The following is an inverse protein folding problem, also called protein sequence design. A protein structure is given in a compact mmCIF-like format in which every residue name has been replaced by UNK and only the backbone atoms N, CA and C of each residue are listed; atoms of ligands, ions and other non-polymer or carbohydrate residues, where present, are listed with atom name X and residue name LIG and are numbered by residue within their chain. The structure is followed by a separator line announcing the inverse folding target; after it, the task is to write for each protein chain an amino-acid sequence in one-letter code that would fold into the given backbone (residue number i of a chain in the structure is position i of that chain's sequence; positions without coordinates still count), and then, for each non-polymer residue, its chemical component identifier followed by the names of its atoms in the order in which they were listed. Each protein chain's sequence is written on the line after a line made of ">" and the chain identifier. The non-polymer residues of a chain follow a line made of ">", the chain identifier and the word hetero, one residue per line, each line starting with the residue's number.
data_IF_069836205712
#
_entry.id   IF_069836205712
#
_cell.length_a   1.000
_cell.length_b   1.000
_cell.length_c   1.000
_cell.angle_alpha   90.00
_cell.angle_beta   90.00
_cell.angle_gamma   90.00
#
_symmetry.space_group_name_H-M   'P 1'
#
loop_
_entity.id
_entity.type
_entity.pdbx_description
1 polymer ?
#
# COMPACT_ATOMS: atom_id res chain seq x y z
N UNK A 1 -3.77 24.53 -1.55
CA UNK A 1 -3.59 23.25 -1.32
C UNK A 1 -4.63 22.79 -0.53
N UNK A 2 -5.41 21.87 -0.82
CA UNK A 2 -6.64 21.31 0.37
C UNK A 2 -5.75 20.13 0.99
N UNK A 3 -6.10 20.35 2.64
CA UNK A 3 -5.13 19.03 3.52
C UNK A 3 -5.62 18.52 2.97
N UNK A 4 -6.23 17.16 2.33
CA UNK A 4 -5.95 16.01 2.16
C UNK A 4 -4.61 16.23 0.89
N UNK A 5 -4.67 16.60 0.09
CA UNK A 5 -3.36 16.82 -1.01
C UNK A 5 -2.25 16.67 -0.19
N UNK A 6 -2.29 18.14 1.04
CA UNK A 6 -1.24 18.31 1.33
C UNK A 6 -0.65 16.74 2.37
N UNK A 7 -1.64 16.03 2.62
CA UNK A 7 -1.29 14.83 4.01
C UNK A 7 -0.41 13.96 2.39
N UNK A 8 -0.93 13.65 1.50
CA UNK A 8 -0.99 12.50 0.39
C UNK A 8 0.63 13.02 -0.10
N UNK A 9 0.81 14.34 -0.28
CA UNK A 9 2.00 14.58 -0.25
C UNK A 9 3.34 14.19 0.27
N UNK A 10 2.79 14.59 1.92
CA UNK A 10 3.71 14.33 2.94
C UNK A 10 4.45 12.78 3.42
N UNK A 11 2.94 12.15 3.05
CA UNK A 11 3.52 10.75 2.80
C UNK A 11 4.52 10.10 1.90
N UNK A 12 5.03 10.96 0.28
CA UNK A 12 5.60 10.49 -0.28
C UNK A 12 7.18 10.76 0.09
N UNK A 13 6.84 11.85 1.18
CA UNK A 13 8.46 12.90 1.57
C UNK A 13 8.71 12.10 2.89
N UNK A 14 7.83 11.74 3.58
CA UNK A 14 8.19 10.35 4.91
C UNK A 14 8.66 9.24 4.59
N UNK A 15 8.83 9.13 2.89
CA UNK A 15 9.74 7.99 2.63
C UNK A 15 11.29 8.01 2.57
N UNK A 16 11.87 8.64 2.27
CA UNK A 16 13.47 9.22 2.77
C UNK A 16 13.78 8.90 3.94
N UNK A 17 12.89 9.77 5.20
CA UNK A 17 13.63 9.50 6.41
C UNK A 17 13.09 7.97 6.89
N UNK A 18 12.40 7.26 6.59
CA UNK A 18 12.27 5.91 6.76
C UNK A 18 13.52 5.24 6.35
N UNK A 19 13.66 5.45 5.05
CA UNK A 19 14.75 4.31 4.46
C UNK A 19 15.88 4.94 5.09
N UNK A 20 16.36 6.49 5.61
CA UNK A 20 17.77 7.01 6.28
C UNK A 20 17.78 6.60 7.16
N UNK A 21 16.84 6.72 8.30
CA UNK A 21 16.70 6.30 9.92
C UNK A 21 17.40 4.61 9.76
N UNK A 22 16.70 4.28 8.77
CA UNK A 22 17.08 2.69 8.49
C UNK A 22 18.39 1.99 8.80
N UNK A 23 18.58 2.82 7.73
CA UNK A 23 20.00 2.50 6.70
C UNK A 23 21.26 3.11 7.89
N UNK A 24 20.68 4.32 9.10
CA UNK A 24 21.86 4.69 9.64
C UNK A 24 21.18 3.71 11.06
N UNK A 25 20.91 2.84 11.22
CA UNK A 25 20.26 1.54 12.58
C UNK A 25 19.71 2.54 13.64
N UNK A 26 18.98 3.77 13.12
CA UNK A 26 17.58 4.26 14.12
C UNK A 26 16.28 3.58 13.91
N UNK A 27 16.19 2.19 14.07
CA UNK A 27 15.13 1.13 13.83
C UNK A 27 14.20 1.29 13.92
N UNK A 28 14.19 2.39 15.39
CA UNK A 28 12.75 2.57 16.25
C UNK A 28 12.44 3.85 15.73
N UNK A 29 13.38 4.54 15.49
CA UNK A 29 12.78 6.15 14.50
C UNK A 29 12.05 5.78 13.16
N UNK A 30 12.45 4.75 12.69
CA UNK A 30 12.03 4.44 10.62
C UNK A 30 10.98 4.14 11.27
N UNK A 31 10.94 3.24 12.08
CA UNK A 31 8.91 2.35 12.09
C UNK A 31 7.83 3.42 13.26
N UNK A 32 8.56 4.15 13.84
CA UNK A 32 7.84 4.82 14.34
C UNK A 32 7.18 6.24 12.85
N UNK A 33 8.08 6.36 12.33
CA UNK A 33 7.88 7.68 10.85
C UNK A 33 7.21 6.57 9.65
N UNK A 34 7.24 4.87 9.93
CA UNK A 34 6.55 4.80 8.69
C UNK A 34 4.61 4.52 9.58
N UNK A 35 5.09 4.23 10.94
CA UNK A 35 3.40 4.12 11.47
C UNK A 35 2.82 5.31 11.46
N UNK A 36 3.66 6.96 11.46
CA UNK A 36 3.36 8.18 11.43
C UNK A 36 2.51 8.34 9.77
N UNK A 37 2.78 7.98 9.25
CA UNK A 37 2.82 7.71 7.48
C UNK A 37 1.82 7.27 7.44
N UNK A 38 1.48 5.81 7.67
CA UNK A 38 0.05 4.70 7.63
C UNK A 38 -1.16 5.67 8.20
N UNK A 39 -1.12 6.17 9.22
CA UNK A 39 -1.74 7.30 10.10
C UNK A 39 -2.65 7.78 9.34
N UNK A 40 -1.88 8.95 8.42
CA UNK A 40 -1.87 9.89 7.97
C UNK A 40 -3.05 9.51 6.92
N UNK A 41 -2.57 8.42 5.92
CA UNK A 41 -3.37 7.52 4.80
C UNK A 41 -4.87 7.81 5.54
N UNK A 42 -4.83 6.99 6.45
CA UNK A 42 -5.99 6.97 7.36
C UNK A 42 -6.80 7.74 7.47
N UNK A 43 -6.24 8.87 7.69
CA UNK A 43 -6.78 10.40 8.46
C UNK A 43 -7.35 11.33 7.02
N UNK A 44 -6.03 11.36 6.41
CA UNK A 44 -6.71 11.92 5.09
C UNK A 44 -8.28 11.41 4.16
N UNK A 45 -7.81 10.33 4.46
CA UNK A 45 -9.30 9.35 3.60
C UNK A 45 -10.33 9.50 4.58
N UNK A 46 -10.09 9.82 5.39
CA UNK A 46 -11.41 9.66 6.91
C UNK A 46 -11.78 11.13 6.46
N UNK A 47 -11.33 12.53 6.78
CA UNK A 47 -11.19 13.65 6.71
C UNK A 47 -12.09 14.36 5.59
N UNK A 48 -11.50 13.38 3.93
CA UNK A 48 -11.97 13.98 2.94
C UNK A 48 -13.23 13.53 2.57
N UNK A 49 -13.28 12.44 3.61
CA UNK A 49 -15.14 11.90 3.09
C UNK A 49 -15.96 12.53 4.35
N UNK A 50 -15.58 13.14 5.69
CA UNK A 50 -16.44 13.52 6.11
C UNK A 50 -16.88 15.47 5.96
N UNK A 51 -15.91 16.04 5.46
CA UNK A 51 -15.93 17.27 4.57
C UNK A 51 -16.33 17.95 3.01
N UNK A 52 -16.35 16.61 2.31
CA UNK A 52 -16.83 16.63 0.93
C UNK A 52 -15.73 17.36 0.55
N UNK A 53 -14.70 17.31 0.91
CA UNK A 53 -13.39 17.71 -0.01
C UNK A 53 -12.91 16.69 -0.88
N UNK A 54 -13.40 16.25 -1.56
CA UNK A 54 -12.79 14.99 -2.67
C UNK A 54 -12.86 15.83 -3.98
N UNK A 55 -12.17 16.06 -4.59
CA UNK A 55 -11.42 16.67 -5.87
C UNK A 55 -11.28 15.42 -6.25
N UNK A 56 -11.69 15.57 -7.95
CA UNK A 56 -11.44 14.35 -8.83
C UNK A 56 -9.56 14.21 -8.54
N UNK A 57 -8.72 15.68 -8.71
CA UNK A 57 -7.36 15.65 -8.87
C UNK A 57 -7.05 14.98 -7.06
N UNK A 58 -7.81 15.52 -6.29
CA UNK A 58 -7.13 14.89 -4.86
C UNK A 58 -7.09 13.78 -4.92
N UNK A 59 -7.92 12.48 -5.25
CA UNK A 59 -8.45 11.18 -5.21
C UNK A 59 -7.77 10.63 -6.06
N UNK A 60 -6.82 11.31 -7.37
CA UNK A 60 -5.63 10.96 -8.26
C UNK A 60 -4.36 10.95 -7.34
N UNK A 61 -4.11 12.30 -6.87
CA UNK A 61 -2.80 12.24 -6.39
C UNK A 61 -2.76 11.32 -4.81
N UNK A 62 -4.04 11.03 -3.87
CA UNK A 62 -4.10 9.72 -2.95
C UNK A 62 -3.88 8.68 -3.66
N UNK A 63 -4.37 8.02 -4.25
CA UNK A 63 -4.31 6.83 -5.04
C UNK A 63 -2.98 6.86 -5.61
N UNK A 64 -2.24 7.95 -6.23
CA UNK A 64 -0.62 7.59 -6.95
C UNK A 64 0.28 7.69 -5.13
N UNK A 65 0.03 8.40 -4.27
CA UNK A 65 0.87 8.76 -2.97
C UNK A 65 1.40 7.13 -2.57
N UNK A 66 -0.25 6.07 -2.35
CA UNK A 66 -0.28 5.35 -1.43
C UNK A 66 0.60 3.96 -2.57
N UNK A 67 0.55 4.16 -3.82
CA UNK A 67 1.25 3.27 -4.51
C UNK A 67 2.84 3.27 -4.59
N UNK A 68 2.88 4.61 -4.86
CA UNK A 68 4.52 5.26 -4.66
C UNK A 68 4.94 4.61 -3.25
N UNK A 69 4.44 4.92 -2.06
CA UNK A 69 4.31 4.47 -0.99
C UNK A 69 5.02 3.19 -0.81
N UNK A 70 4.04 2.32 -0.61
CA UNK A 70 4.35 0.79 -0.76
C UNK A 70 5.15 0.67 -1.47
N UNK A 71 5.26 0.94 -2.93
CA UNK A 71 5.79 0.00 -4.03
C UNK A 71 7.57 0.35 -3.67
N UNK A 72 7.61 1.64 -3.52
CA UNK A 72 9.38 2.04 -2.93
C UNK A 72 9.46 1.39 -1.93
N UNK A 73 9.17 0.82 -0.78
CA UNK A 73 9.51 0.44 0.54
C UNK A 73 9.71 -1.00 0.04
N UNK A 74 8.72 -1.35 -0.24
CA UNK A 74 8.88 -2.54 -0.66
C UNK A 74 9.79 -3.45 -2.14
N UNK A 75 10.10 -2.27 -2.60
CA UNK A 75 11.57 -2.78 -3.62
C UNK A 75 12.90 -2.42 -2.85
N UNK A 76 12.89 -1.44 -2.11
CA UNK A 76 13.86 -1.26 -0.70
C UNK A 76 14.09 -2.36 0.47
N UNK A 77 12.78 -3.22 0.35
CA UNK A 77 13.33 -4.13 1.37
C UNK A 77 13.59 -5.19 1.05
N UNK A 78 13.30 -5.56 -0.42
CA UNK A 78 13.56 -6.64 -1.07
C UNK A 78 15.38 -6.39 -1.34
N UNK A 79 15.99 -5.17 -1.59
CA UNK A 79 17.07 -4.86 -1.81
C UNK A 79 18.20 -5.12 -0.47
N UNK A 80 17.34 -4.61 0.56
CA UNK A 80 18.16 -5.16 2.03
C UNK A 80 18.15 -5.91 2.87
N UNK A 81 16.87 -6.76 2.64
CA UNK A 81 16.83 -7.96 3.08
C UNK A 81 16.98 -9.32 2.42
N UNK A 82 17.80 -9.29 1.26
CA UNK A 82 17.97 -10.46 0.28
C UNK A 82 17.35 -11.46 0.42
N UNK A 83 16.01 -11.41 0.51
CA UNK A 83 15.05 -12.75 0.87
C UNK A 83 14.55 -12.89 -0.34
N UNK A 84 14.51 -13.83 -0.68
CA UNK A 84 13.09 -14.37 -2.18
C UNK A 84 11.69 -14.28 -1.90
N UNK A 85 11.29 -14.35 -0.66
CA UNK A 85 9.93 -14.82 -0.93
C UNK A 85 9.69 -13.16 -0.69
N UNK A 86 10.42 -12.26 0.11
CA UNK A 86 10.24 -10.88 0.13
C UNK A 86 10.12 -10.76 -0.99
N UNK A 87 10.65 -11.07 -2.45
CA UNK A 87 11.15 -10.62 -3.97
C UNK A 87 9.94 -10.81 -4.52
N UNK A 88 9.55 -12.09 -4.64
CA UNK A 88 8.56 -12.60 -4.88
C UNK A 88 7.37 -11.86 -4.25
N UNK A 89 6.70 -11.96 -3.06
CA UNK A 89 5.70 -11.38 -2.68
C UNK A 89 5.58 -9.63 -2.90
N UNK A 90 6.67 -9.02 -3.21
CA UNK A 90 6.92 -7.35 -3.89
C UNK A 90 6.56 -7.50 -5.43
N UNK A 91 7.33 -8.20 -5.97
CA UNK A 91 6.92 -8.25 -7.28
C UNK A 91 5.27 -8.47 -7.65
N UNK A 92 4.36 -10.02 -6.66
CA UNK A 92 3.05 -10.11 -7.22
C UNK A 92 2.32 -8.85 -6.52
N UNK A 93 2.42 -7.96 -5.26
CA UNK A 93 2.11 -6.90 -4.89
C UNK A 93 2.33 -5.65 -5.63
N UNK A 94 2.95 -5.10 -6.43
CA UNK A 94 3.40 -4.31 -7.11
C UNK A 94 2.75 -4.36 -9.06
N UNK A 95 3.12 -5.51 -9.33
CA UNK A 95 2.27 -6.16 -10.87
C UNK A 95 0.91 -6.00 -10.42
N UNK A 96 -0.11 -6.52 -9.56
CA UNK A 96 -1.33 -6.10 -9.35
C UNK A 96 -1.87 -5.08 -8.84
N UNK A 97 -1.17 -4.16 -8.06
CA UNK A 97 -1.28 -2.82 -8.17
C UNK A 97 -1.65 -1.58 -9.47
N UNK A 98 -0.38 -2.48 -9.72
CA UNK A 98 -0.81 -1.80 -11.76
C UNK A 98 -1.75 -2.22 -12.43
N UNK A 99 -2.21 -3.70 -12.31
CA UNK A 99 -2.86 -4.02 -13.32
C UNK A 99 -4.61 -3.33 -12.66
N UNK A 100 -4.87 -3.51 -11.52
CA UNK A 100 -6.24 -2.81 -10.90
C UNK A 100 -6.05 -1.40 -11.37
N UNK A 101 -4.94 -0.72 -11.53
CA UNK A 101 -5.43 0.37 -11.74
C UNK A 101 -5.48 0.98 -13.14
N UNK A 102 -4.96 0.09 -14.37
CA UNK A 102 -5.06 -0.06 -15.58
C UNK A 102 -6.61 0.04 -15.78
N UNK A 103 -6.97 -1.60 -15.02
CA UNK A 103 -8.34 -2.10 -15.36
C UNK A 103 -9.15 -0.81 -15.06
N UNK A 104 -9.43 -0.20 -13.84
CA UNK A 104 -10.05 1.26 -13.11
C UNK A 104 -10.09 2.56 -14.01
N UNK A 105 -9.11 2.63 -14.79
CA UNK A 105 -8.53 3.85 -16.04
C UNK A 105 -9.30 3.20 -16.95
N UNK A 106 -9.01 2.19 -17.70
CA UNK A 106 -9.83 1.69 -18.43
C UNK A 106 -10.93 1.64 -18.60
N UNK A 107 -11.79 1.15 -17.46
CA UNK A 107 -13.38 1.35 -17.57
C UNK A 107 -14.09 2.82 -17.23
N UNK A 108 -12.84 4.33 -16.50
CA UNK A 108 -13.51 4.99 -16.79
C UNK A 108 -13.63 5.55 -17.81
N UNK A 109 -12.82 5.40 -19.22
CA UNK A 109 -12.47 5.80 -20.29
C UNK A 109 -14.14 5.11 -21.04
N UNK A 110 -14.09 4.52 -20.70
CA UNK A 110 -15.44 3.38 -21.30
C UNK A 110 -17.03 4.04 -20.79
N UNK A 111 -16.87 5.13 -20.01
CA UNK A 111 -17.73 5.40 -19.54
C UNK A 111 -18.96 4.35 -18.76
N UNK A 112 -18.47 3.35 -18.18
CA UNK A 112 -18.64 2.49 -17.53
C UNK A 112 -18.38 2.66 -15.74
N UNK A 113 -19.60 2.28 -15.28
CA UNK A 113 -19.77 3.01 -13.44
C UNK A 113 -18.62 2.28 -12.85
N UNK A 114 -17.46 3.33 -12.27
CA UNK A 114 -16.55 2.87 -11.05
C UNK A 114 -17.06 2.59 -10.16
N UNK A 115 -18.36 2.51 -9.70
CA UNK A 115 -19.33 2.11 -8.41
C UNK A 115 -19.19 0.79 -7.98
N UNK A 116 -18.76 0.08 -9.39
CA UNK A 116 -18.77 -1.91 -9.03
C UNK A 116 -17.81 -2.38 -9.05
N UNK A 117 -16.47 -1.14 -8.56
CA UNK A 117 -15.15 -1.36 -7.61
C UNK A 117 -14.80 -1.10 -6.28
N UNK A 118 -16.16 -1.17 -5.51
CA UNK A 118 -16.34 -1.24 -3.93
C UNK A 118 -15.12 -1.67 -3.45
N UNK A 119 -14.47 -1.24 -2.27
CA UNK A 119 -13.42 -2.00 -2.23
C UNK A 119 -14.14 -2.78 -1.06
N UNK A 120 -13.80 -4.62 -1.43
CA UNK A 120 -14.56 -5.35 -0.59
C UNK A 120 -13.79 -5.98 0.71
N UNK A 121 -14.38 -6.10 1.93
CA UNK A 121 -13.49 -6.68 2.98
C UNK A 121 -11.87 -7.39 2.86
N UNK A 122 -12.15 -8.17 1.58
CA UNK A 122 -10.85 -8.68 1.41
C UNK A 122 -9.75 -7.56 0.93
N UNK A 123 -10.27 -6.75 0.29
CA UNK A 123 -9.54 -5.10 -0.26
C UNK A 123 -8.53 -4.90 1.37
N UNK A 124 -9.32 -4.34 1.87
CA UNK A 124 -8.91 -3.94 3.59
C UNK A 124 -8.06 -4.95 4.11
N UNK A 125 -8.10 -6.43 4.30
CA UNK A 125 -7.12 -7.03 5.30
C UNK A 125 -6.29 -7.53 4.12
N UNK A 126 -5.64 -7.05 2.92
CA UNK A 126 -4.65 -7.31 2.10
C UNK A 126 -3.83 -6.07 2.57
N UNK A 127 -4.30 -4.86 2.60
CA UNK A 127 -3.62 -3.76 2.92
C UNK A 127 -3.07 -3.91 4.45
N UNK A 128 -4.46 -4.36 5.48
CA UNK A 128 -3.73 -4.46 6.71
C UNK A 128 -2.66 -4.91 6.77
N UNK A 129 -2.53 -6.26 6.09
CA UNK A 129 -1.49 -7.24 6.35
C UNK A 129 0.21 -6.55 6.01
N UNK A 130 -0.26 -6.25 4.26
CA UNK A 130 1.01 -5.32 4.12
C UNK A 130 1.78 -4.62 4.79
N UNK A 131 0.77 -3.01 5.39
CA UNK A 131 1.47 -2.36 6.47
C UNK A 131 2.20 -2.65 7.63
N UNK A 132 1.32 -3.66 8.17
CA UNK A 132 1.86 -4.60 9.24
C UNK A 132 2.92 -5.67 9.02
N UNK A 133 2.92 -6.14 8.09
CA UNK A 133 4.61 -7.13 8.02
C UNK A 133 5.50 -6.00 7.35
N UNK A 134 4.96 -5.08 6.91
CA UNK A 134 6.14 -3.67 6.53
C UNK A 134 6.87 -2.98 8.08
N UNK A 135 5.88 -2.76 9.12
CA UNK A 135 5.69 -2.45 10.27
C UNK A 135 6.85 -3.17 10.90
N UNK A 136 6.55 -4.45 10.65
CA UNK A 136 7.25 -5.57 11.69
C UNK A 136 8.80 -5.67 11.14
N UNK A 137 8.66 -5.10 9.92
CA UNK A 137 10.01 -5.95 9.49
C UNK A 137 10.99 -4.76 9.47
N UNK A 138 10.96 -3.52 9.65
CA UNK A 138 11.30 -2.25 10.15
C UNK A 138 12.24 -2.38 11.69
N UNK A 139 11.02 -3.21 12.43
CA UNK A 139 11.42 -3.22 13.68
C UNK A 139 12.22 -4.69 14.01
N UNK A 140 12.60 -5.46 13.05
CA UNK A 140 13.49 -6.66 12.77
C UNK A 140 15.04 -6.69 13.93
N UNK A 141 15.81 -5.41 13.62
CA UNK A 141 16.49 -5.52 14.27
C UNK A 141 16.80 -5.48 15.83
N UNK A 142 15.47 -4.99 16.16
CA UNK A 142 15.75 -4.66 17.78
C UNK A 142 14.58 -5.70 18.39
N UNK A 143 14.32 -6.68 17.61
CA UNK A 143 13.49 -7.67 17.89
C UNK A 143 14.02 -9.32 17.52
N UNK A 144 13.34 -10.44 18.11
CA UNK A 144 13.84 -11.61 17.91
C UNK A 144 13.47 -12.23 16.22
N UNK A 145 14.33 -12.95 16.65
CA UNK A 145 14.32 -13.24 15.14
C UNK A 145 12.95 -14.21 14.10
N UNK A 146 12.19 -14.55 15.45
CA UNK A 146 10.90 -15.09 15.15
C UNK A 146 9.72 -13.94 14.61
N UNK A 147 9.67 -12.65 14.56
CA UNK A 147 9.22 -11.27 14.12
C UNK A 147 9.74 -11.23 12.72
N UNK A 148 10.43 -11.42 12.49
CA UNK A 148 10.84 -11.23 10.71
C UNK A 148 10.10 -12.49 9.92
N UNK A 149 10.14 -13.41 10.42
CA UNK A 149 9.78 -14.66 9.72
C UNK A 149 8.20 -14.55 9.66
N UNK A 150 7.59 -14.10 10.95
CA UNK A 150 5.95 -13.58 11.09
C UNK A 150 5.82 -12.53 10.04
N UNK A 151 6.73 -11.64 9.95
CA UNK A 151 6.53 -10.33 9.30
C UNK A 151 6.51 -10.50 7.43
N UNK A 152 7.42 -11.88 7.12
CA UNK A 152 7.56 -12.11 5.76
C UNK A 152 6.39 -12.67 5.57
N UNK A 153 5.63 -13.58 6.45
CA UNK A 153 4.14 -14.57 6.47
C UNK A 153 3.23 -13.95 6.29
N UNK A 154 3.28 -12.18 6.62
CA UNK A 154 1.79 -11.14 6.39
C UNK A 154 1.75 -10.28 4.94
N UNK A 155 3.38 -10.49 4.75
CA UNK A 155 3.50 -9.77 2.90
C UNK A 155 3.01 -10.75 2.20
N UNK A 156 3.39 -12.23 2.32
CA UNK A 156 3.39 -13.63 1.25
C UNK A 156 1.88 -13.73 1.43
N UNK A 157 0.70 -13.47 2.56
CA UNK A 157 -0.33 -13.31 2.67
C UNK A 157 -0.96 -12.25 2.46
N UNK A 158 -0.49 -11.27 2.13
CA UNK A 158 -0.90 -10.04 1.70
C UNK A 158 -0.87 -10.31 -0.02
N UNK A 159 0.23 -10.52 -0.40
CA UNK A 159 0.03 -11.15 -1.95
C UNK A 159 -0.76 -11.94 -2.47
N UNK A 160 -1.00 -13.64 -1.62
CA UNK A 160 -1.91 -14.40 -2.06
C UNK A 160 -3.36 -13.82 -2.00
N UNK A 161 -3.56 -13.12 -0.86
CA UNK A 161 -5.09 -12.28 -1.21
C UNK A 161 -5.18 -10.77 -1.87
N UNK A 162 -4.11 -10.67 -1.87
CA UNK A 162 -4.35 -9.22 -3.53
C UNK A 162 -4.61 -10.12 -4.87
N UNK A 163 -4.30 -11.23 -5.17
CA UNK A 163 -4.16 -11.64 -6.12
C UNK A 163 -5.90 -12.33 -7.19
N UNK A 164 -5.92 -12.98 -5.15
CA UNK A 164 -7.22 -13.56 -5.29
C UNK A 164 -8.61 -12.38 -5.17
N UNK A 165 -8.28 -11.62 -5.08
CA UNK A 165 -9.00 -10.20 -4.94
C UNK A 165 -9.02 -9.61 -6.30
N UNK A 166 -7.88 -10.45 -7.00
CA UNK A 166 -7.98 -9.12 -8.52
C UNK A 166 -8.85 -10.70 -8.99
N UNK A 167 -8.28 -11.60 -9.16
CA UNK A 167 -9.11 -12.59 -10.00
C UNK A 167 -10.33 -13.14 -9.88
N UNK A 168 -10.95 -12.50 -8.57
CA UNK A 168 -12.36 -12.37 -8.38
C UNK A 168 -13.14 -10.80 -8.92
N UNK A 169 -12.07 -9.82 -9.17
CA UNK A 169 -12.80 -9.11 -9.43
C UNK A 169 -12.89 -9.38 -11.46
N UNK A 170 -11.93 -9.67 -11.72
CA UNK A 170 -11.70 -9.80 -13.45
C UNK A 170 -13.17 -11.22 -14.03
N UNK A 171 -13.21 -12.13 -13.02
CA UNK A 171 -14.45 -12.95 -12.68
C UNK A 171 -15.66 -12.36 -13.07
N UNK A 172 -15.68 -11.28 -12.34
CA UNK A 172 -17.08 -10.52 -12.28
C UNK A 172 -17.73 -9.68 -13.20
N UNK A 173 -16.32 -9.63 -13.65
CA UNK A 173 -15.98 -8.56 -14.99
C UNK A 173 -16.25 -9.31 -16.60
N UNK A 174 -15.72 -10.21 -16.55
CA UNK A 174 -15.74 -10.82 -17.74
C UNK A 174 -17.46 -11.56 -17.36
N UNK A 175 -18.56 -11.86 -16.63
CA UNK A 175 -19.72 -12.08 -16.94
C UNK A 175 -20.74 -11.14 -17.01
N UNK A 176 -20.18 -9.70 -17.03
CA UNK A 176 -21.22 -8.75 -17.22
C UNK A 176 -20.86 -8.42 -18.78
N UNK A 177 -19.76 -9.11 -19.39
CA UNK A 177 -19.74 -8.48 -21.29
C UNK A 177 -20.77 -9.67 -21.98
#
# INVERSE_FOLDING_TARGET
>A
MNLPNFLSITRILLLLPIIIFFEYSFYLFSTITFIIASITDYLDGYIARKKNLTSQSGALLDLLADKIFVSTLLVWLTFNFDNVLILISSILIISREISISYLRMFMILNSRQVSEIKSNFIGKLKTTFQLTGIGFILITPLTPSFIFYFSILLIVLSSLISWYSFAKYLNNWFKKI
#
